data_IF_110789879712
#
_entry.id   IF_110789879712
#
_cell.length_a   1.000
_cell.length_b   1.000
_cell.length_c   1.000
_cell.angle_alpha   90.00
_cell.angle_beta   90.00
_cell.angle_gamma   90.00
#
_symmetry.space_group_name_H-M   'P 1'
#
loop_
_entity.id
_entity.type
_entity.pdbx_description
1 polymer ?
#
# COMPACT_ATOMS: atom_id res chain seq x y z
N UNK A 1 22.16 -7.85 -2.10
CA UNK A 1 21.39 -7.72 -0.82
C UNK A 1 20.72 -6.58 -0.93
N UNK A 2 19.35 -6.69 -1.42
CA UNK A 2 18.52 -5.10 -0.87
C UNK A 2 18.32 -5.08 0.31
N UNK A 3 18.62 -4.42 0.73
CA UNK A 3 18.38 -3.99 2.40
C UNK A 3 17.05 -3.04 2.38
N UNK A 4 16.02 -4.33 2.94
CA UNK A 4 14.73 -3.82 3.41
C UNK A 4 15.31 -2.56 4.47
N UNK A 5 14.81 -1.84 3.95
CA UNK A 5 14.97 -0.45 5.40
C UNK A 5 14.62 -0.79 6.31
N UNK A 6 14.79 -1.10 7.46
CA UNK A 6 14.47 -1.17 8.97
C UNK A 6 12.99 -0.77 9.38
N UNK A 7 12.49 0.80 8.66
CA UNK A 7 11.16 1.24 8.65
C UNK A 7 10.07 0.92 7.64
N UNK A 8 10.85 -0.04 6.53
CA UNK A 8 10.00 -1.20 5.98
C UNK A 8 10.15 -2.40 6.71
N UNK A 9 10.62 -2.76 7.27
CA UNK A 9 9.90 -3.57 8.06
C UNK A 9 9.18 -3.75 9.05
N UNK A 10 9.64 -2.54 10.35
CA UNK A 10 8.20 -1.88 11.38
C UNK A 10 7.11 -1.27 10.23
N UNK A 11 7.22 -1.07 8.98
CA UNK A 11 5.72 -1.13 8.03
C UNK A 11 5.53 -2.20 8.06
N UNK A 12 5.77 -2.85 7.82
CA UNK A 12 5.55 -4.37 7.26
C UNK A 12 4.84 -5.37 8.50
N UNK A 13 5.51 -5.35 9.61
CA UNK A 13 5.23 -5.78 11.09
C UNK A 13 3.97 -5.36 11.38
N UNK A 14 4.17 -4.05 11.38
CA UNK A 14 2.70 -3.07 11.80
C UNK A 14 1.28 -3.76 11.20
N UNK A 15 1.83 -3.95 10.01
CA UNK A 15 0.58 -4.20 8.56
C UNK A 15 0.55 -5.74 9.07
N UNK A 16 1.26 -6.89 9.41
CA UNK A 16 1.23 -8.13 9.49
C UNK A 16 0.79 -8.71 10.41
N UNK A 17 0.93 -8.03 11.29
CA UNK A 17 0.61 -8.65 12.90
C UNK A 17 -0.54 -7.92 13.53
N UNK A 18 -1.72 -7.13 12.14
CA UNK A 18 -3.02 -6.48 12.83
C UNK A 18 -4.00 -7.06 11.71
N UNK A 19 -3.80 -8.01 10.83
CA UNK A 19 -4.98 -8.19 10.24
C UNK A 19 -6.19 -8.54 10.83
N UNK A 20 -6.02 -8.44 12.02
CA UNK A 20 -7.76 -8.77 13.05
C UNK A 20 -8.52 -7.11 13.68
N UNK A 21 -7.49 -5.85 13.12
CA UNK A 21 -7.78 -4.60 13.59
C UNK A 21 -7.65 -3.58 12.79
N UNK A 22 -7.60 -3.55 11.50
CA UNK A 22 -7.36 -2.85 10.36
C UNK A 22 -7.74 -1.00 10.71
N UNK A 23 -8.60 -0.75 11.25
CA UNK A 23 -8.97 0.41 11.68
C UNK A 23 -7.99 0.86 12.70
N UNK A 24 -7.72 0.01 13.62
CA UNK A 24 -6.52 0.59 14.47
C UNK A 24 -5.19 0.40 13.88
N UNK A 25 -4.69 -0.63 12.87
CA UNK A 25 -3.53 -0.27 12.35
C UNK A 25 -3.71 1.04 11.16
N UNK A 26 -4.59 1.21 10.46
CA UNK A 26 -4.95 2.49 10.16
C UNK A 26 -4.51 4.08 11.14
N UNK A 27 -5.46 3.72 11.93
CA UNK A 27 -4.98 5.24 13.02
C UNK A 27 -3.23 5.36 13.41
N UNK A 28 -2.68 4.38 13.59
CA UNK A 28 -1.29 3.97 13.73
C UNK A 28 -0.32 4.08 12.79
N UNK A 29 -0.61 4.15 11.37
CA UNK A 29 0.06 4.60 10.24
C UNK A 29 -0.06 6.08 9.85
N UNK A 30 -1.55 5.99 10.27
CA UNK A 30 -1.80 7.94 9.96
C UNK A 30 -1.09 8.81 11.08
N UNK A 31 -0.83 8.02 12.00
CA UNK A 31 -0.31 8.84 13.09
C UNK A 31 1.38 8.65 12.83
N UNK A 32 2.06 8.37 11.73
CA UNK A 32 3.29 8.38 11.41
C UNK A 32 3.63 9.45 10.92
N UNK A 33 4.78 9.99 11.18
CA UNK A 33 5.19 11.40 10.65
C UNK A 33 5.67 11.18 8.98
N UNK A 34 5.01 12.29 8.46
CA UNK A 34 5.10 12.25 6.25
C UNK A 34 4.11 11.43 6.12
N UNK A 35 3.02 10.89 7.03
CA UNK A 35 1.69 9.85 6.40
C UNK A 35 1.03 10.93 5.60
N UNK A 36 0.61 11.56 4.75
CA UNK A 36 -0.10 12.01 3.86
C UNK A 36 -2.02 11.60 3.81
N UNK A 37 -1.76 10.26 3.50
CA UNK A 37 -3.14 9.88 3.08
C UNK A 37 -2.98 8.09 3.13
N UNK A 38 -4.27 7.57 3.76
CA UNK A 38 -4.72 6.32 3.48
C UNK A 38 -5.41 5.69 2.29
N UNK A 39 -5.63 4.82 1.41
CA UNK A 39 -6.69 4.19 0.93
C UNK A 39 -6.55 2.48 1.01
N UNK A 40 -8.27 2.39 1.61
CA UNK A 40 -8.19 0.60 1.31
C UNK A 40 -9.33 0.62 0.19
N UNK A 41 -8.93 -0.26 -0.61
CA UNK A 41 -9.58 -0.30 -1.66
C UNK A 41 -10.15 -2.14 -1.93
N UNK A 42 -11.38 -2.29 -2.06
CA UNK A 42 -11.32 -4.15 -2.67
C UNK A 42 -10.75 -4.91 -3.75
N UNK A 43 -10.82 -5.91 -3.97
CA UNK A 43 -10.94 -6.36 -4.45
C UNK A 43 -10.99 -5.72 -6.16
N UNK A 44 -11.85 -4.95 -6.61
CA UNK A 44 -12.51 -4.53 -7.58
C UNK A 44 -12.16 -3.50 -8.08
N UNK A 45 -11.23 -3.50 -7.26
CA UNK A 45 -10.63 -1.34 -7.72
C UNK A 45 -11.67 -0.16 -7.02
N UNK A 46 -12.25 -0.62 -5.93
CA UNK A 46 -13.60 0.57 -5.29
C UNK A 46 -13.18 0.62 -4.14
N UNK A 47 -12.69 1.91 -4.00
CA UNK A 47 -12.22 2.62 -2.56
C UNK A 47 -13.54 2.67 -1.50
N UNK A 48 -12.67 1.44 -0.59
CA UNK A 48 -14.14 1.37 0.99
C UNK A 48 -13.57 2.72 1.85
N UNK A 49 -12.37 2.95 2.46
CA UNK A 49 -12.49 3.83 3.12
C UNK A 49 -10.90 4.82 2.45
N UNK A 50 -10.98 6.31 3.21
CA UNK A 50 -9.69 7.12 2.46
C UNK A 50 -9.98 7.96 3.37
N UNK A 51 -8.56 8.60 3.70
CA UNK A 51 -8.46 9.84 4.30
C UNK A 51 -8.44 11.21 3.44
N UNK A 52 -8.19 10.86 1.92
CA UNK A 52 -7.96 11.95 0.94
C UNK A 52 -9.37 12.10 0.55
N UNK A 53 -9.57 13.39 -0.22
CA UNK A 53 -10.53 13.48 -1.06
C UNK A 53 -10.69 12.26 -1.76
N UNK A 54 -12.88 12.47 -2.48
CA UNK A 54 -12.82 11.51 -3.55
C UNK A 54 -12.33 11.96 -4.77
N UNK A 55 -11.65 12.52 -5.70
CA UNK A 55 -11.39 12.99 -6.79
C UNK A 55 -9.99 12.12 -6.63
N UNK A 56 -8.99 12.48 -6.17
CA UNK A 56 -7.92 12.07 -5.79
C UNK A 56 -8.05 10.45 -5.34
N UNK A 57 -8.99 10.18 -4.32
CA UNK A 57 -9.24 8.59 -4.30
C UNK A 57 -9.07 7.82 -5.44
N UNK A 58 -10.43 7.94 -6.21
CA UNK A 58 -10.71 7.39 -7.29
C UNK A 58 -9.32 6.86 -8.49
N UNK A 59 -8.76 8.12 -8.62
CA UNK A 59 -7.64 8.18 -9.50
C UNK A 59 -6.62 7.49 -8.91
N UNK A 60 -6.26 7.62 -7.52
CA UNK A 60 -5.50 6.68 -7.35
C UNK A 60 -5.92 4.45 -7.00
N UNK A 61 -6.80 5.05 -6.62
CA UNK A 61 -7.38 3.37 -6.54
C UNK A 61 -7.03 2.68 -8.03
N UNK A 62 -8.57 3.68 -9.08
CA UNK A 62 -7.69 2.72 -10.31
C UNK A 62 -6.54 2.53 -10.95
N UNK A 63 -5.35 3.74 -10.74
CA UNK A 63 -4.18 3.81 -11.37
C UNK A 63 -3.35 2.22 -10.42
N UNK A 64 -3.14 2.57 -9.53
CA UNK A 64 -2.92 1.63 -8.54
C UNK A 64 -3.23 0.29 -8.25
N UNK A 65 -4.41 0.16 -8.54
CA UNK A 65 -5.31 -1.33 -8.31
C UNK A 65 -4.51 -2.20 -9.90
N UNK A 66 -4.58 -1.33 -10.52
CA UNK A 66 -4.12 -2.25 -12.09
C UNK A 66 -2.21 -2.61 -12.26
N UNK A 67 -1.58 -1.11 -11.51
CA UNK A 67 -0.13 -1.19 -11.74
C UNK A 67 -0.13 -2.45 -10.84
N UNK A 68 -0.43 -2.96 -9.37
CA UNK A 68 -0.76 -4.29 -8.73
C UNK A 68 -0.79 -4.98 -8.71
N UNK A 69 -2.11 -5.43 -9.80
CA UNK A 69 -2.20 -6.63 -10.82
C UNK A 69 -1.45 -7.09 -11.36
N UNK A 70 -0.55 -5.94 -12.47
CA UNK A 70 0.34 -6.27 -13.29
C UNK A 70 1.29 -6.73 -12.60
N UNK A 71 1.93 -5.78 -11.64
CA UNK A 71 3.44 -6.25 -10.80
C UNK A 71 3.07 -8.27 -10.27
N UNK A 72 2.24 -8.06 -9.40
CA UNK A 72 1.48 -9.80 -9.17
C UNK A 72 1.81 -10.43 -10.34
N UNK A 73 0.99 -10.21 -11.39
CA UNK A 73 0.97 -11.53 -13.05
C UNK A 73 2.70 -11.37 -13.08
N UNK A 74 3.54 -10.09 -13.58
CA UNK A 74 4.79 -9.99 -13.94
C UNK A 74 6.42 -10.95 -12.75
N UNK A 75 5.91 -11.19 -11.45
CA UNK A 75 6.19 -11.63 -10.61
C UNK A 75 5.67 -12.67 -10.49
N UNK A 76 4.83 -13.47 -10.75
CA UNK A 76 4.51 -14.93 -11.04
C UNK A 76 4.31 -15.16 -12.11
N UNK A 77 5.16 -14.72 -13.68
CA UNK A 77 5.65 -15.07 -14.54
C UNK A 77 7.26 -15.27 -14.68
N UNK A 78 7.88 -14.73 -13.61
CA UNK A 78 8.91 -14.70 -13.19
C UNK A 78 9.35 -16.02 -12.60
N UNK A 79 8.63 -16.62 -11.24
CA UNK A 79 8.80 -17.44 -10.23
C UNK A 79 6.78 -17.45 -10.06
N UNK A 80 6.51 -19.21 -10.31
CA UNK A 80 5.37 -18.95 -10.29
C UNK A 80 4.82 -19.35 -8.44
N UNK A 81 6.15 -19.63 -7.48
CA UNK A 81 5.85 -19.45 -6.40
C UNK A 81 6.04 -18.83 -5.81
N UNK A 82 6.19 -17.45 -6.20
CA UNK A 82 6.07 -16.00 -5.61
C UNK A 82 4.80 -15.13 -5.79
N UNK A 83 4.28 -14.58 -4.68
CA UNK A 83 3.70 -13.52 -4.57
C UNK A 83 4.06 -12.54 -4.33
N UNK A 84 3.47 -10.91 -4.66
CA UNK A 84 3.86 -9.42 -4.75
C UNK A 84 3.24 -9.66 -3.19
N UNK A 85 3.74 -9.44 -2.31
CA UNK A 85 3.40 -9.12 -0.46
C UNK A 85 3.42 -7.47 -0.39
N UNK A 86 4.43 -6.60 -1.02
CA UNK A 86 4.65 -5.27 -1.26
C UNK A 86 5.11 -4.75 -2.25
N UNK A 87 4.77 -3.33 -2.80
CA UNK A 87 5.07 -2.35 -3.16
C UNK A 87 5.61 -1.18 -2.63
N UNK A 88 6.57 -0.77 -2.81
CA UNK A 88 7.12 0.54 -2.92
C UNK A 88 7.38 1.38 -4.40
N UNK A 89 7.04 2.33 -4.56
CA UNK A 89 7.02 3.57 -5.46
C UNK A 89 7.38 4.80 -4.87
N UNK A 90 8.76 5.09 -5.07
CA UNK A 90 9.21 6.58 -4.44
C UNK A 90 9.54 7.23 -5.53
N UNK A 91 8.55 8.38 -5.81
CA UNK A 91 8.53 10.18 -6.75
C UNK A 91 9.32 10.98 -6.24
N UNK A 92 9.84 11.99 -6.36
CA UNK A 92 10.36 13.53 -6.22
C UNK A 92 9.48 14.02 -5.02
N UNK A 93 8.13 13.67 -5.35
CA UNK A 93 7.08 14.58 -4.58
C UNK A 93 5.82 13.38 -3.71
N UNK A 94 6.07 12.73 -3.99
CA UNK A 94 5.12 11.15 -2.90
C UNK A 94 5.76 10.18 -3.22
N UNK A 95 5.83 9.26 -1.66
CA UNK A 95 6.18 7.86 -1.80
C UNK A 95 4.79 7.26 -1.73
N UNK A 96 4.47 6.12 -2.47
CA UNK A 96 3.86 5.05 -2.19
C UNK A 96 3.81 3.54 -1.98
N UNK A 97 3.37 3.48 -1.01
CA UNK A 97 3.46 2.18 -0.51
C UNK A 97 2.16 1.42 -0.51
N UNK A 98 2.48 0.27 -1.40
CA UNK A 98 0.95 -0.60 -1.93
C UNK A 98 1.13 -1.88 -1.18
N UNK A 99 0.06 -2.52 -0.44
CA UNK A 99 0.15 -3.96 0.25
C UNK A 99 -1.14 -4.54 -0.22
N UNK A 100 -0.87 -5.60 -1.33
CA UNK A 100 -1.78 -6.34 -1.82
C UNK A 100 -2.21 -7.33 -0.64
N UNK A 101 -3.77 -7.55 -0.51
CA UNK A 101 -4.49 -8.98 0.43
C UNK A 101 -5.26 -9.81 -0.69
N UNK A 102 -5.47 -10.86 -0.16
CA UNK A 102 -7.06 -11.27 -0.86
C UNK A 102 -7.89 -11.02 -1.43
N UNK A 103 -8.17 -9.77 -0.58
CA UNK A 103 -9.85 -9.07 -0.54
C UNK A 103 -9.47 -7.97 -0.70
N UNK A 104 -8.59 -6.97 -0.04
CA UNK A 104 -8.68 -5.73 0.11
C UNK A 104 -6.55 -5.57 -0.19
N UNK A 105 -6.82 -3.89 -0.99
CA UNK A 105 -5.33 -3.56 -1.78
C UNK A 105 -5.21 -2.32 -0.47
N UNK A 106 -4.36 -2.23 0.37
CA UNK A 106 -4.28 -0.95 1.23
C UNK A 106 -3.30 -0.08 0.73
N UNK A 107 -3.23 1.21 0.21
CA UNK A 107 -2.25 2.77 -0.05
C UNK A 107 -2.27 3.00 0.34
N UNK A 108 -0.90 3.30 1.17
CA UNK A 108 -0.47 4.66 1.82
C UNK A 108 0.02 6.01 1.11
N UNK A 109 0.19 6.98 0.96
CA UNK A 109 0.75 7.66 0.59
C UNK A 109 1.84 8.21 1.68
N UNK A 110 2.74 9.03 1.42
CA UNK A 110 3.69 9.62 2.17
C UNK A 110 4.49 10.55 1.35
N UNK A 111 5.11 11.66 2.38
CA UNK A 111 6.24 12.54 1.60
C UNK A 111 7.47 11.97 1.86
N UNK A 112 8.30 12.00 0.58
CA UNK A 112 9.59 11.54 0.35
C UNK A 112 10.65 12.14 1.16
N UNK A 113 10.24 13.23 1.21
CA UNK A 113 10.93 14.02 2.20
C UNK A 113 11.11 14.71 3.71
N UNK A 114 10.24 13.72 4.19
CA UNK A 114 10.00 13.46 5.47
C UNK A 114 11.04 12.56 5.98
#
# INVERSE_FOLDING_TARGET
>A
MVSINREEEDFMECLYMKKAEVEETLKRIQSHKGVIGTIVVNAEGIPIRTTLDNSTTVQYAGLLHQLSMKAKSTVRDIDPQNDLTFLRIRSKKHEIMVAPDKEYLLIVIQNPSE
#
